data_IF_651279731203
#
_entry.id   IF_651279731203
#
_cell.length_a   1.000
_cell.length_b   1.000
_cell.length_c   1.000
_cell.angle_alpha   90.00
_cell.angle_beta   90.00
_cell.angle_gamma   90.00
#
_symmetry.space_group_name_H-M   'P 1'
#
loop_
_entity.id
_entity.type
_entity.pdbx_description
1 polymer ?
#
# COMPACT_ATOMS: atom_id res chain seq x y z
N UNK A 1 4.93 13.90 12.38
CA UNK A 1 5.11 12.50 11.00
C UNK A 1 4.37 11.33 11.79
N UNK A 2 4.02 11.10 10.66
CA UNK A 2 2.67 9.82 11.21
C UNK A 2 3.63 8.89 10.43
N UNK A 3 3.44 7.76 11.68
CA UNK A 3 3.84 6.31 11.74
C UNK A 3 2.69 5.69 12.42
N UNK A 4 2.05 4.83 11.95
CA UNK A 4 1.52 3.30 11.89
C UNK A 4 1.88 2.12 11.61
N UNK A 5 1.24 0.82 12.64
CA UNK A 5 1.27 -0.01 12.17
C UNK A 5 0.40 -0.92 12.47
N UNK A 6 -0.11 -1.86 11.27
CA UNK A 6 -1.27 -2.77 11.31
C UNK A 6 -1.06 -4.24 10.64
N UNK A 7 -1.92 -4.99 10.76
CA UNK A 7 -1.88 -6.34 10.53
C UNK A 7 -2.94 -7.05 10.11
N UNK A 8 -3.13 -7.67 9.10
CA UNK A 8 -4.19 -8.73 8.86
C UNK A 8 -3.79 -9.69 8.51
N UNK A 9 -4.82 -11.36 8.52
CA UNK A 9 -4.46 -12.40 8.35
C UNK A 9 -5.54 -12.59 6.88
N UNK A 10 -4.73 -13.51 5.83
CA UNK A 10 -5.74 -13.71 4.65
C UNK A 10 -5.78 -15.32 4.29
N UNK A 11 -6.64 -15.86 3.21
CA UNK A 11 -6.94 -16.68 3.37
C UNK A 11 -6.06 -17.88 2.15
N UNK A 12 -5.41 -16.43 1.60
CA UNK A 12 -4.77 -16.22 0.38
C UNK A 12 -3.04 -16.81 0.34
N UNK A 13 -2.15 -17.35 -0.41
CA UNK A 13 -0.99 -17.34 -0.12
C UNK A 13 -0.18 -16.26 -0.08
N UNK A 14 1.46 -16.31 0.07
CA UNK A 14 1.94 -15.13 0.33
C UNK A 14 2.38 -14.83 -1.13
N UNK A 15 2.60 -16.07 -2.28
CA UNK A 15 3.05 -15.26 -3.09
C UNK A 15 1.36 -14.63 -4.13
N UNK A 16 0.40 -15.25 -3.73
CA UNK A 16 -0.68 -14.70 -4.60
C UNK A 16 -0.79 -12.69 -3.85
N UNK A 17 -1.03 -12.85 -2.45
CA UNK A 17 -0.62 -11.54 -1.94
C UNK A 17 0.20 -10.67 -2.67
N UNK A 18 1.84 -11.07 -2.32
CA UNK A 18 2.68 -10.08 -3.29
C UNK A 18 2.14 -9.71 -4.70
N UNK A 19 2.03 -10.63 -5.15
CA UNK A 19 1.98 -10.73 -6.50
C UNK A 19 0.48 -10.12 -6.91
N UNK A 20 -0.57 -9.75 -6.14
CA UNK A 20 -1.64 -8.69 -6.30
C UNK A 20 -0.72 -7.38 -6.01
N UNK A 21 0.33 -7.49 -4.91
CA UNK A 21 0.54 -6.13 -4.24
C UNK A 21 1.55 -5.59 -5.85
N UNK A 22 2.20 -6.54 -6.20
CA UNK A 22 3.19 -5.67 -7.02
C UNK A 22 2.62 -5.78 -8.89
N UNK A 23 1.01 -6.21 -8.74
CA UNK A 23 0.56 -6.01 -10.09
C UNK A 23 0.36 -4.37 -10.31
N UNK A 24 1.07 -4.30 -11.50
CA UNK A 24 0.66 -2.81 -11.89
C UNK A 24 -0.32 -2.53 -13.44
N UNK A 25 -1.61 -3.42 -13.30
CA UNK A 25 -2.03 -3.86 -14.93
C UNK A 25 -3.50 -2.78 -14.28
N UNK A 26 -4.09 -2.77 -15.54
CA UNK A 26 -5.08 -1.57 -15.33
C UNK A 26 -5.98 -2.24 -14.52
N UNK A 27 -6.28 -2.85 -14.03
CA UNK A 27 -6.84 -3.81 -13.04
C UNK A 27 -7.20 -3.36 -11.65
N UNK A 28 -5.64 -2.75 -11.25
CA UNK A 28 -5.19 -2.63 -9.94
C UNK A 28 -6.30 -1.73 -8.73
N UNK A 29 -7.02 -0.56 -9.54
CA UNK A 29 -7.90 0.12 -8.98
C UNK A 29 -9.12 -0.55 -8.39
N UNK A 30 -9.45 -1.76 -9.29
CA UNK A 30 -10.38 -2.81 -8.94
C UNK A 30 -10.53 -3.31 -7.72
N UNK A 31 -8.85 -4.12 -7.38
CA UNK A 31 -8.63 -4.80 -6.46
C UNK A 31 -8.48 -3.84 -4.58
N UNK A 32 -7.86 -2.81 -5.04
CA UNK A 32 -7.10 -1.86 -3.57
C UNK A 32 -8.30 -0.50 -3.59
N UNK A 33 -9.40 -1.26 -2.37
CA UNK A 33 -10.24 -0.07 -1.66
C UNK A 33 -9.90 1.66 -1.86
N UNK A 34 -8.89 1.88 -1.84
CA UNK A 34 -8.22 2.96 -1.45
C UNK A 34 -7.43 4.06 -2.96
N UNK A 35 -7.32 3.31 -3.79
CA UNK A 35 -6.69 3.73 -4.88
C UNK A 35 -7.67 3.97 -6.06
N UNK A 36 -7.41 5.65 -6.67
CA UNK A 36 -8.68 6.19 -7.30
C UNK A 36 -7.75 5.79 -9.01
N UNK A 37 -8.68 5.45 -9.47
CA UNK A 37 -7.83 4.97 -11.04
C UNK A 37 -7.52 6.21 -11.69
N UNK A 38 -7.69 7.58 -11.44
CA UNK A 38 -7.58 9.19 -11.88
C UNK A 38 -6.16 9.30 -11.53
N UNK A 39 -5.78 8.59 -10.11
CA UNK A 39 -4.08 9.11 -10.01
C UNK A 39 -3.47 7.98 -10.48
N UNK A 40 -3.73 6.91 -10.99
CA UNK A 40 -2.71 5.83 -10.97
C UNK A 40 -2.57 6.15 -12.47
N UNK A 41 -1.04 5.99 -12.42
CA UNK A 41 0.11 6.06 -13.64
C UNK A 41 1.27 4.74 -13.13
N UNK A 42 1.14 4.39 -14.24
CA UNK A 42 2.64 3.30 -14.14
C UNK A 42 4.19 4.11 -14.55
N UNK A 43 5.00 4.18 -14.17
CA UNK A 43 5.91 5.33 -14.94
C UNK A 43 7.32 4.04 -15.63
N UNK A 44 7.44 3.09 -14.57
CA UNK A 44 8.39 2.05 -14.95
C UNK A 44 8.25 1.15 -14.21
N UNK A 45 8.39 -0.81 -14.98
CA UNK A 45 8.27 -1.97 -14.37
C UNK A 45 9.96 -2.62 -14.50
N UNK A 46 10.29 -2.88 -13.61
CA UNK A 46 11.58 -3.68 -13.65
C UNK A 46 11.07 -5.72 -13.03
N UNK A 47 12.15 -6.29 -13.12
CA UNK A 47 11.44 -7.82 -12.56
C UNK A 47 11.40 -7.43 -11.65
N UNK A 48 11.42 -6.90 -10.29
CA UNK A 48 11.54 -6.79 -8.65
C UNK A 48 11.49 -5.05 -8.42
N UNK A 49 11.28 -4.13 -8.64
CA UNK A 49 10.59 -2.91 -9.00
C UNK A 49 9.95 -2.23 -9.29
N UNK A 50 8.90 -1.33 -9.10
CA UNK A 50 8.45 -0.58 -10.27
C UNK A 50 7.95 1.13 -9.67
N UNK A 51 8.01 2.39 -10.81
CA UNK A 51 8.14 3.13 -10.27
C UNK A 51 6.57 3.95 -10.87
N UNK A 52 5.64 3.91 -9.90
CA UNK A 52 4.07 4.39 -9.77
C UNK A 52 3.71 5.59 -8.98
N UNK A 53 2.75 6.19 -9.25
CA UNK A 53 1.70 7.50 -9.06
C UNK A 53 0.42 6.34 -8.81
N UNK A 54 0.05 6.85 -7.42
CA UNK A 54 -1.30 6.34 -6.97
C UNK A 54 -1.54 7.38 -5.91
N UNK A 55 -2.70 7.02 -5.70
CA UNK A 55 -3.99 8.27 -5.11
C UNK A 55 -4.55 7.99 -4.83
N UNK A 56 -5.65 8.99 -3.78
CA UNK A 56 -7.39 8.57 -3.39
C UNK A 56 -7.75 9.80 -3.60
N UNK A 57 -9.18 9.71 -3.39
CA UNK A 57 -9.78 11.25 -3.27
C UNK A 57 -10.36 11.34 -2.06
N UNK A 58 -10.26 10.70 -0.92
CA UNK A 58 -9.66 11.30 0.53
C UNK A 58 -8.90 12.72 0.57
N UNK A 59 -9.50 12.99 1.66
CA UNK A 59 -8.93 14.06 2.04
C UNK A 59 -8.42 15.16 0.44
N UNK A 60 -9.74 15.46 -0.19
CA UNK A 60 -9.46 16.25 -1.00
C UNK A 60 -8.69 16.26 -2.71
N UNK A 61 -8.22 14.66 -2.55
CA UNK A 61 -7.25 13.52 -3.57
C UNK A 61 -5.75 14.28 -3.26
N UNK A 62 -4.70 12.67 -2.42
CA UNK A 62 -3.97 12.46 -2.17
C UNK A 62 -2.96 11.78 -3.28
N UNK A 63 -2.29 12.23 -3.67
CA UNK A 63 -1.18 11.19 -4.62
C UNK A 63 0.44 11.03 -4.28
N UNK A 64 0.99 10.14 -4.78
CA UNK A 64 2.15 9.83 -4.32
C UNK A 64 2.77 9.28 -5.59
N UNK A 65 4.23 9.32 -5.99
CA UNK A 65 4.91 8.66 -6.89
C UNK A 65 6.05 8.10 -6.06
N UNK A 66 6.19 6.33 -5.94
CA UNK A 66 6.32 5.48 -4.92
C UNK A 66 7.34 4.78 -5.72
N UNK A 67 8.62 4.62 -5.41
CA UNK A 67 9.34 3.43 -5.42
C UNK A 67 8.96 2.28 -5.14
N UNK A 68 8.52 1.01 -5.35
CA UNK A 68 8.24 0.11 -5.53
C UNK A 68 9.34 -0.70 -5.23
N UNK A 69 10.04 -1.56 -4.87
CA UNK A 69 11.19 -3.10 -4.46
C UNK A 69 10.48 -4.07 -3.44
N UNK A 70 10.64 -5.32 -4.51
CA UNK A 70 10.43 -6.54 -3.74
C UNK A 70 11.26 -7.68 -4.25
N UNK A 71 12.97 -6.84 -4.40
CA UNK A 71 13.94 -8.13 -4.58
C UNK A 71 13.90 -9.13 -2.97
N UNK A 72 13.37 -8.57 -2.11
CA UNK A 72 13.90 -9.80 -0.36
C UNK A 72 12.45 -10.40 -0.81
N UNK A 73 12.58 -11.36 -0.41
CA UNK A 73 11.20 -12.35 -0.43
C UNK A 73 10.39 -12.49 0.81
N UNK A 74 9.06 -11.83 0.67
CA UNK A 74 8.19 -11.68 1.96
C UNK A 74 7.97 -10.12 2.07
N UNK A 75 9.19 -9.62 1.23
CA UNK A 75 8.61 -8.06 1.97
C UNK A 75 8.67 -7.01 0.64
N UNK A 76 7.95 -6.11 0.68
CA UNK A 76 8.05 -5.06 -0.24
C UNK A 76 7.73 -3.27 0.35
N UNK A 77 8.85 -2.53 -0.10
CA UNK A 77 8.79 -2.01 0.45
C UNK A 77 8.60 -0.65 -1.15
N UNK A 78 7.61 0.23 -0.46
CA UNK A 78 7.51 1.55 -1.11
C UNK A 78 8.06 2.77 -0.25
N UNK A 79 9.06 3.49 -1.26
CA UNK A 79 9.69 4.56 -0.78
C UNK A 79 8.93 5.93 -1.87
N UNK A 80 8.84 6.80 -0.77
CA UNK A 80 7.89 7.62 -1.69
C UNK A 80 9.17 8.96 -2.33
N UNK A 81 9.03 8.96 -3.52
CA UNK A 81 9.68 9.60 -4.43
C UNK A 81 9.39 11.38 -4.78
N UNK A 82 7.97 11.10 -4.94
CA UNK A 82 7.44 12.61 -5.18
C UNK A 82 5.99 12.82 -4.49
N UNK A 83 5.56 13.61 -3.81
CA UNK A 83 3.81 14.14 -3.13
C UNK A 83 4.14 15.69 -2.78
N UNK A 84 3.07 15.82 -3.27
CA UNK A 84 2.81 17.34 -2.86
C UNK A 84 2.97 17.75 -1.24
N UNK A 85 2.41 16.85 -0.52
CA UNK A 85 2.70 17.09 1.17
C UNK A 85 3.49 16.47 2.10
N UNK A 86 4.10 15.32 1.35
CA UNK A 86 4.91 14.60 1.96
C UNK A 86 6.10 14.76 1.36
N UNK A 87 7.75 14.12 2.23
CA UNK A 87 8.80 14.49 1.59
C UNK A 87 9.09 13.15 1.38
N UNK A 88 10.02 12.87 0.53
CA UNK A 88 10.82 12.06 0.24
C UNK A 88 11.29 11.31 1.63
N UNK A 89 11.86 9.82 1.90
CA UNK A 89 12.45 9.49 3.17
C UNK A 89 11.08 8.55 3.53
N UNK A 90 9.61 8.63 3.05
CA UNK A 90 8.50 8.08 3.86
C UNK A 90 8.55 6.84 3.12
N UNK A 91 8.32 5.59 4.24
CA UNK A 91 8.69 4.57 3.48
C UNK A 91 7.70 3.83 4.44
N UNK A 92 6.83 2.73 3.40
CA UNK A 92 5.59 2.23 3.43
C UNK A 92 6.85 0.74 3.12
N UNK A 93 6.70 -0.54 4.10
CA UNK A 93 6.94 -1.51 4.26
C UNK A 93 6.12 -2.81 4.76
N UNK A 94 5.60 -3.77 3.73
CA UNK A 94 4.75 -5.13 4.01
C UNK A 94 5.64 -6.21 4.23
N UNK A 95 5.71 -6.37 5.23
CA UNK A 95 6.50 -8.04 6.28
C UNK A 95 5.13 -9.19 5.79
N UNK A 96 5.26 -9.88 4.43
CA UNK A 96 4.50 -11.17 4.32
C UNK A 96 5.00 -12.48 4.65
N UNK A 97 4.38 -13.12 5.89
CA UNK A 97 4.61 -14.94 6.44
C UNK A 97 3.49 -15.54 5.46
N UNK A 98 3.68 -16.82 5.65
CA UNK A 98 3.26 -17.62 5.54
C UNK A 98 2.54 -18.19 6.71
N UNK A 99 1.13 -18.77 6.52
CA UNK A 99 0.77 -19.41 7.91
C UNK A 99 0.58 -21.02 7.49
N UNK A 100 0.17 -21.68 8.60
CA UNK A 100 0.40 -23.28 9.09
C UNK A 100 -1.08 -23.97 7.63
N UNK A 101 -2.21 -22.78 7.39
CA UNK A 101 -3.06 -23.10 7.27
C UNK A 101 -3.48 -22.68 5.63
N UNK A 102 -2.19 -22.71 4.61
CA UNK A 102 -1.66 -22.10 3.58
C UNK A 102 -2.08 -20.44 3.07
N UNK A 103 -2.38 -19.71 4.07
CA UNK A 103 -2.59 -18.28 4.39
C UNK A 103 -1.60 -17.68 4.66
N UNK A 104 -1.85 -16.44 4.93
CA UNK A 104 -1.01 -15.45 4.93
C UNK A 104 -1.02 -14.51 6.47
N UNK A 105 -0.01 -14.00 6.75
CA UNK A 105 0.03 -12.81 7.59
C UNK A 105 0.81 -11.67 7.20
N UNK A 106 -0.20 -10.44 7.04
CA UNK A 106 0.11 -9.40 6.39
C UNK A 106 0.61 -8.18 7.57
N UNK A 107 2.18 -8.05 8.06
CA UNK A 107 1.96 -6.76 8.53
C UNK A 107 3.05 -5.61 7.87
N UNK A 108 1.72 -4.47 8.15
CA UNK A 108 2.36 -3.06 7.08
C UNK A 108 2.87 -1.86 8.33
N UNK A 109 4.19 -1.35 8.35
CA UNK A 109 4.99 -0.26 8.69
C UNK A 109 4.70 0.77 7.95
N UNK A 110 3.59 2.09 8.20
CA UNK A 110 3.55 3.12 7.63
C UNK A 110 4.01 4.78 7.95
N UNK A 111 4.54 4.82 7.28
CA UNK A 111 5.19 6.20 7.60
C UNK A 111 5.54 7.43 6.61
N UNK A 112 4.91 8.60 7.08
CA UNK A 112 4.91 9.75 6.05
C UNK A 112 5.51 10.64 7.22
N UNK A 113 6.35 11.20 6.32
CA UNK A 113 6.86 12.81 6.94
C UNK A 113 5.91 13.80 5.91
N UNK A 114 5.19 14.88 6.96
CA UNK A 114 4.99 16.10 6.37
C UNK A 114 5.56 17.25 6.10
N UNK A 115 5.33 18.09 4.40
CA UNK A 115 6.52 19.23 4.21
C UNK A 115 5.32 20.33 4.30
N UNK A 116 4.26 19.91 4.63
CA UNK A 116 2.80 21.42 4.21
C UNK A 116 2.18 21.08 5.26
N UNK A 117 1.09 22.08 5.82
CA UNK A 117 0.40 22.38 6.82
C UNK A 117 -0.81 21.30 6.54
N UNK A 118 -1.23 20.96 5.32
CA UNK A 118 -2.38 20.14 4.81
C UNK A 118 -1.73 18.62 5.01
N UNK A 119 -0.35 18.45 4.62
CA UNK A 119 0.20 17.18 5.05
C UNK A 119 0.56 17.02 6.25
N UNK A 120 0.58 17.90 7.13
CA UNK A 120 0.47 17.87 8.47
C UNK A 120 -0.89 17.64 9.56
N UNK A 121 -1.94 18.31 8.61
CA UNK A 121 -3.28 17.62 9.05
C UNK A 121 -3.79 16.11 8.78
N UNK A 122 -3.40 15.72 7.83
CA UNK A 122 -3.67 14.43 6.69
C UNK A 122 -2.57 13.07 7.93
N UNK A 123 -1.53 14.01 8.23
CA UNK A 123 -0.73 12.93 9.27
C UNK A 123 -1.22 12.91 10.65
N UNK A 124 -2.14 14.04 11.05
CA UNK A 124 -3.25 13.96 12.39
C UNK A 124 -3.96 12.86 12.24
N UNK A 125 -4.91 12.89 11.36
CA UNK A 125 -6.06 12.49 10.82
C UNK A 125 -5.68 10.58 10.26
N UNK A 126 -4.41 10.36 9.95
CA UNK A 126 -4.19 9.22 9.71
C UNK A 126 -3.57 8.28 11.34
N UNK A 127 -2.79 9.16 12.06
CA UNK A 127 -2.15 8.99 13.51
C UNK A 127 -3.42 8.02 14.45
N UNK A 128 -4.98 9.24 14.01
CA UNK A 128 -5.62 8.83 14.78
C UNK A 128 -6.85 7.90 14.43
N UNK A 129 -7.16 7.98 13.01
CA UNK A 129 -7.70 7.11 12.45
C UNK A 129 -7.30 5.98 11.52
N UNK A 130 -6.26 6.17 11.27
CA UNK A 130 -5.62 5.42 10.06
C UNK A 130 -5.53 3.81 10.49
N UNK A 131 -4.81 3.91 11.47
CA UNK A 131 -4.33 2.13 11.88
C UNK A 131 -5.91 1.27 11.37
N UNK A 132 -7.35 1.67 11.77
CA UNK A 132 -8.45 1.15 11.73
C UNK A 132 -8.67 1.55 10.38
N UNK A 133 -8.93 2.08 9.60
CA UNK A 133 -9.20 2.26 8.12
C UNK A 133 -8.39 1.19 6.96
N UNK A 134 -7.12 1.38 7.71
CA UNK A 134 -6.30 0.74 6.35
C UNK A 134 -5.98 -0.75 6.64
N UNK A 135 -6.22 -1.32 7.84
CA UNK A 135 -6.35 -2.59 8.64
C UNK A 135 -7.69 -2.93 8.18
N UNK A 136 -8.81 -2.61 7.78
CA UNK A 136 -10.02 -2.89 7.37
C UNK A 136 -9.94 -2.79 5.61
N UNK A 137 -9.25 -2.07 4.91
CA UNK A 137 -9.21 -1.87 3.76
C UNK A 137 -8.33 -2.97 3.34
N UNK A 138 -7.41 -3.60 4.12
CA UNK A 138 -6.17 -4.38 3.94
C UNK A 138 -6.78 -5.98 4.16
N UNK A 139 -7.93 -5.71 4.92
CA UNK A 139 -8.74 -7.28 4.97
C UNK A 139 -9.86 -7.52 3.86
N UNK A 140 -10.06 -6.03 3.12
CA UNK A 140 -11.53 -6.55 2.26
C UNK A 140 -10.29 -6.79 1.03
N UNK A 141 -9.10 -6.21 0.70
CA UNK A 141 -8.50 -6.90 -0.02
C UNK A 141 -8.18 -7.85 -0.39
N UNK A 142 -7.78 -8.79 0.88
CA UNK A 142 -7.46 -10.12 1.00
C UNK A 142 -8.93 -10.25 0.98
N UNK A 143 -9.89 -10.28 1.46
CA UNK A 143 -10.95 -11.03 0.69
C UNK A 143 -11.48 -11.19 -0.09
N UNK A 144 -11.41 -9.94 -1.16
CA UNK A 144 -11.69 -10.20 -2.36
C UNK A 144 -10.82 -10.68 -3.32
N UNK A 145 -9.40 -11.21 -2.98
CA UNK A 145 -8.39 -12.07 -3.57
C UNK A 145 -9.09 -13.48 -2.99
N UNK A 146 -9.13 -13.57 -1.59
CA UNK A 146 -9.95 -15.06 -1.75
C UNK A 146 -11.01 -15.30 -2.50
N UNK A 147 -11.95 -14.69 -2.85
CA UNK A 147 -12.74 -14.71 -3.58
C UNK A 147 -12.80 -14.53 -5.07
N UNK A 148 -11.72 -14.29 -5.48
CA UNK A 148 -11.22 -14.43 -6.77
C UNK A 148 -10.49 -15.78 -7.66
N UNK A 149 -10.92 -16.36 -8.60
CA UNK A 149 -10.19 -17.60 -8.50
C UNK A 149 -8.74 -17.10 -9.27
N UNK A 150 -7.45 -18.13 -9.01
CA UNK A 150 -6.14 -17.93 -9.54
C UNK A 150 -5.92 -17.90 -10.97
#
# INVERSE_FOLDING_TARGET
MAKIHYEADGAVSTERFIGALTDFSERRPELWPNLDAKYYELHQLGDTWADVTEGTDLFGGVWAREHYDWSEPGHVRLRLVEAVDFSPGSVIDYHVTSRPDGGCHVAVDFQRIAVSARGRLIGVLVQVMGKRRFAADLRETLARLARTPS
#
